data_IF_581468486990
#
_entry.id   IF_581468486990
#
_cell.length_a   1.000
_cell.length_b   1.000
_cell.length_c   1.000
_cell.angle_alpha   90.00
_cell.angle_beta   90.00
_cell.angle_gamma   90.00
#
_symmetry.space_group_name_H-M   'P 1'
#
loop_
_entity.id
_entity.type
_entity.pdbx_description
1 polymer ?
#
# COMPACT_ATOMS: atom_id res chain seq x y z
N UNK A 1 -54.85 -8.46 -21.29
CA UNK A 1 -53.76 -7.05 -21.26
C UNK A 1 -53.05 -7.08 -20.80
N UNK A 2 -51.85 -7.12 -20.34
CA UNK A 2 -50.54 -6.90 -20.18
C UNK A 2 -49.92 -5.32 -20.87
N UNK A 3 -49.22 -4.50 -19.77
CA UNK A 3 -48.19 -3.45 -20.96
C UNK A 3 -47.80 -2.44 -19.63
N UNK A 4 -47.53 -2.45 -19.42
CA UNK A 4 -45.84 -1.99 -19.40
C UNK A 4 -44.37 -2.43 -18.23
N UNK A 5 -44.19 -2.99 -18.37
CA UNK A 5 -42.51 -2.54 -17.85
C UNK A 5 -41.89 -1.19 -18.09
N UNK A 6 -40.89 -0.76 -17.60
CA UNK A 6 -39.59 -1.63 -17.04
C UNK A 6 -38.68 0.21 -16.60
N UNK A 7 -37.77 -0.06 -15.64
CA UNK A 7 -36.37 0.72 -15.34
C UNK A 7 -36.90 1.87 -14.87
N UNK A 8 -36.01 2.19 -13.89
CA UNK A 8 -34.91 1.94 -13.35
C UNK A 8 -34.59 2.94 -12.01
N UNK A 9 -34.18 1.80 -11.22
CA UNK A 9 -34.01 2.05 -9.81
C UNK A 9 -32.42 2.26 -9.34
N UNK A 10 -31.88 3.42 -10.30
CA UNK A 10 -30.58 4.05 -10.05
C UNK A 10 -30.27 4.57 -8.91
N UNK A 11 -30.18 4.23 -7.80
CA UNK A 11 -29.60 4.65 -5.98
C UNK A 11 -28.38 5.30 -6.92
N UNK A 12 -28.63 6.54 -7.28
CA UNK A 12 -27.23 7.61 -7.25
C UNK A 12 -26.16 7.55 -5.80
N UNK A 13 -25.19 7.34 -5.94
CA UNK A 13 -24.09 6.86 -5.12
C UNK A 13 -23.64 8.73 -4.70
N UNK A 14 -24.80 9.60 -4.93
CA UNK A 14 -23.99 10.80 -3.78
C UNK A 14 -24.32 10.70 -2.71
N UNK A 15 -22.59 10.27 -2.01
CA UNK A 15 -22.75 10.45 -0.76
C UNK A 15 -22.18 11.89 -0.62
N UNK A 16 -23.25 12.99 0.10
CA UNK A 16 -23.16 13.93 0.45
C UNK A 16 -21.65 14.39 1.14
N UNK A 17 -20.52 14.94 -0.01
CA UNK A 17 -19.57 15.86 0.92
C UNK A 17 -20.03 16.72 1.80
N UNK A 18 -19.65 16.33 3.03
CA UNK A 18 -19.45 17.16 4.27
C UNK A 18 -18.40 18.17 4.01
N UNK A 19 -18.52 19.37 3.37
CA UNK A 19 -17.62 20.30 3.22
C UNK A 19 -16.11 20.24 4.52
N UNK A 20 -15.04 19.68 4.02
CA UNK A 20 -14.08 19.48 4.89
C UNK A 20 -13.68 21.21 5.13
N UNK A 21 -13.74 21.31 6.07
CA UNK A 21 -13.17 23.01 6.52
C UNK A 21 -11.41 22.57 6.82
N UNK A 22 -11.03 22.76 6.11
CA UNK A 22 -9.64 22.54 6.33
C UNK A 22 -9.06 24.18 6.62
N UNK A 23 -8.35 24.07 7.27
CA UNK A 23 -7.69 25.22 8.03
C UNK A 23 -6.38 25.26 8.14
N UNK A 24 -5.30 26.27 7.30
CA UNK A 24 -3.60 25.56 6.73
C UNK A 24 -3.32 26.18 8.09
N UNK A 25 -2.16 25.57 8.41
CA UNK A 25 -1.19 25.94 9.28
C UNK A 25 0.02 25.80 8.98
N UNK A 26 0.95 26.69 9.41
CA UNK A 26 2.53 26.36 8.83
C UNK A 26 3.54 25.78 9.30
N UNK A 27 2.63 24.72 10.31
CA UNK A 27 3.30 22.88 11.15
C UNK A 27 2.63 22.22 9.63
N UNK A 28 1.60 22.52 9.33
CA UNK A 28 0.90 21.45 8.06
C UNK A 28 2.16 21.57 7.15
N UNK A 29 2.76 22.76 6.71
CA UNK A 29 3.51 23.10 5.67
C UNK A 29 4.87 22.76 5.84
N UNK A 30 5.52 22.41 6.56
CA UNK A 30 6.83 21.87 7.01
C UNK A 30 6.75 20.39 6.67
N UNK A 31 5.09 19.70 6.98
CA UNK A 31 5.22 17.97 6.98
C UNK A 31 5.07 18.16 5.32
N UNK A 32 4.69 19.18 4.37
CA UNK A 32 4.36 18.59 3.07
C UNK A 32 5.81 18.38 2.44
N UNK A 33 6.60 19.49 2.60
CA UNK A 33 7.74 19.29 2.17
C UNK A 33 8.80 18.36 2.44
N UNK A 34 8.66 17.57 3.15
CA UNK A 34 9.61 16.74 3.86
C UNK A 34 9.43 15.37 3.07
N UNK A 35 8.67 14.66 2.05
CA UNK A 35 9.04 13.82 1.25
C UNK A 35 9.57 12.69 2.04
N UNK A 36 8.86 11.95 2.25
CA UNK A 36 9.65 10.74 2.77
C UNK A 36 10.85 10.64 4.18
N UNK A 37 10.46 11.67 4.74
CA UNK A 37 11.00 12.30 6.21
C UNK A 37 10.38 12.82 7.03
N UNK A 38 9.40 12.93 7.38
CA UNK A 38 8.00 12.94 8.27
C UNK A 38 6.84 12.47 8.03
N UNK A 39 6.64 11.33 8.70
CA UNK A 39 5.47 10.33 9.39
C UNK A 39 4.43 11.05 10.14
N UNK A 40 3.32 10.92 9.50
CA UNK A 40 2.06 11.66 10.89
C UNK A 40 1.86 10.99 11.70
N UNK A 41 2.64 10.22 12.57
CA UNK A 41 2.45 9.67 13.71
C UNK A 41 3.97 9.62 14.38
N UNK A 42 4.98 9.46 13.59
CA UNK A 42 6.31 9.00 14.12
C UNK A 42 6.96 10.42 14.48
N UNK A 43 6.50 11.67 13.33
CA UNK A 43 7.40 12.91 13.24
C UNK A 43 7.92 12.39 12.56
N UNK A 44 9.58 13.49 12.20
CA UNK A 44 10.92 13.74 11.54
C UNK A 44 11.61 12.61 11.67
N UNK A 45 12.07 11.98 10.78
CA UNK A 45 12.86 10.63 10.53
C UNK A 45 14.33 11.18 10.31
N UNK A 46 15.54 10.84 11.26
CA UNK A 46 16.84 11.16 11.37
C UNK A 46 16.90 10.65 9.44
N UNK A 47 18.73 11.37 9.46
CA UNK A 47 18.29 11.10 7.90
C UNK A 47 19.80 10.10 7.69
N UNK A 48 20.20 9.66 6.82
CA UNK A 48 22.00 8.99 6.91
C UNK A 48 22.35 10.13 5.86
N UNK A 49 23.95 10.26 6.16
CA UNK A 49 24.89 11.16 5.14
C UNK A 49 24.39 11.35 3.65
N UNK A 50 23.63 10.23 3.42
CA UNK A 50 23.12 10.10 1.59
C UNK A 50 22.03 10.81 1.64
N UNK A 51 21.69 11.30 2.51
CA UNK A 51 20.24 12.05 2.24
C UNK A 51 19.09 10.79 2.78
N UNK A 52 19.35 9.91 2.70
CA UNK A 52 17.96 8.43 2.87
C UNK A 52 17.30 8.53 4.11
N UNK A 53 16.23 8.53 4.10
CA UNK A 53 15.30 8.70 6.00
C UNK A 53 15.95 7.02 6.56
N UNK A 54 16.54 7.49 7.66
CA UNK A 54 16.99 6.43 8.83
C UNK A 54 15.67 6.14 10.13
N UNK A 55 15.18 5.16 9.96
CA UNK A 55 13.97 4.50 11.10
C UNK A 55 15.25 4.18 12.25
N UNK A 56 15.04 4.82 13.24
CA UNK A 56 15.93 4.58 14.47
C UNK A 56 14.87 4.65 15.75
N UNK A 57 14.49 3.03 15.60
CA UNK A 57 13.38 2.72 17.11
C UNK A 57 14.38 3.39 18.31
N UNK A 58 13.41 4.00 19.33
CA UNK A 58 13.93 4.69 20.76
C UNK A 58 13.32 4.04 21.71
N UNK A 59 13.63 3.65 22.62
CA UNK A 59 12.78 3.03 23.93
C UNK A 59 11.67 3.63 24.19
N UNK A 60 10.65 3.39 23.90
CA UNK A 60 9.35 3.94 24.89
C UNK A 60 8.89 4.90 23.48
N UNK A 61 9.43 4.65 22.55
CA UNK A 61 8.26 5.13 21.17
C UNK A 61 7.24 4.27 21.43
N UNK A 62 6.14 4.85 20.60
CA UNK A 62 4.83 4.15 20.58
C UNK A 62 4.67 3.51 19.29
N UNK A 63 4.64 2.27 19.21
CA UNK A 63 4.46 1.82 17.72
C UNK A 63 3.23 0.74 17.74
N UNK A 64 2.51 0.58 16.51
CA UNK A 64 1.64 -0.24 16.75
C UNK A 64 1.85 -2.04 16.79
N UNK A 65 1.32 -2.73 17.34
CA UNK A 65 1.35 -4.12 17.94
C UNK A 65 0.90 -4.47 15.94
N UNK A 66 2.46 -5.17 15.51
CA UNK A 66 2.24 -6.29 14.71
C UNK A 66 0.60 -7.10 14.66
N UNK A 67 0.47 -7.94 15.77
CA UNK A 67 -0.81 -8.69 15.68
C UNK A 67 -1.66 -7.78 15.88
N UNK A 68 -2.12 -6.27 15.94
CA UNK A 68 -3.36 -5.52 15.62
C UNK A 68 -3.09 -5.19 14.16
N UNK A 69 -3.54 -5.94 13.38
CA UNK A 69 -3.73 -5.35 11.85
C UNK A 69 -4.49 -4.49 11.89
N UNK A 70 -5.44 -3.76 12.02
CA UNK A 70 -6.41 -2.82 12.10
C UNK A 70 -5.30 -1.64 12.75
N UNK A 71 -4.89 -1.94 13.85
CA UNK A 71 -3.93 -0.88 14.59
C UNK A 71 -2.78 -0.49 13.52
N UNK A 72 -2.20 -1.31 12.91
CA UNK A 72 -1.31 -1.10 11.38
C UNK A 72 -1.59 -0.44 10.33
N UNK A 73 -2.86 -1.29 9.76
CA UNK A 73 -3.03 -0.32 8.90
C UNK A 73 -4.05 1.04 8.97
N UNK A 74 -4.23 1.72 10.50
CA UNK A 74 -4.63 2.91 10.50
C UNK A 74 -3.53 3.88 11.22
N UNK A 75 -1.89 3.32 11.35
CA UNK A 75 -0.86 3.63 11.43
C UNK A 75 -0.05 3.81 9.90
N UNK A 76 -0.33 3.08 8.91
CA UNK A 76 0.18 3.70 7.17
C UNK A 76 -1.33 4.21 6.84
N UNK A 77 -2.16 5.11 7.61
CA UNK A 77 -3.07 5.65 6.79
C UNK A 77 -4.56 5.74 6.53
N UNK A 78 -4.80 4.51 6.45
CA UNK A 78 -5.84 4.05 6.14
C UNK A 78 -7.08 4.40 7.33
N UNK A 79 -8.12 4.73 6.44
CA UNK A 79 -9.33 5.08 7.44
C UNK A 79 -9.84 3.95 7.87
N UNK A 80 -10.68 3.78 9.38
CA UNK A 80 -11.39 2.90 9.84
C UNK A 80 -12.64 2.09 8.68
N UNK A 81 -13.48 3.18 7.84
CA UNK A 81 -14.33 2.87 6.44
C UNK A 81 -13.48 1.89 6.05
N UNK A 82 -12.22 2.05 5.27
CA UNK A 82 -11.38 1.93 4.26
C UNK A 82 -10.38 0.02 4.67
N UNK A 83 -10.38 0.58 6.45
CA UNK A 83 -10.10 -0.52 6.68
C UNK A 83 -10.69 -2.03 6.69
N UNK A 84 -12.36 -1.92 7.34
CA UNK A 84 -13.62 -2.66 6.84
C UNK A 84 -13.26 -3.09 5.65
N UNK A 85 -13.65 -2.54 4.98
CA UNK A 85 -13.46 -2.65 3.25
C UNK A 85 -12.79 -3.45 3.34
N UNK A 86 -11.55 -3.51 2.88
CA UNK A 86 -10.49 -4.36 2.82
C UNK A 86 -9.94 -5.82 3.53
N UNK A 87 -11.03 -5.69 4.89
CA UNK A 87 -10.62 -6.69 5.76
C UNK A 87 -11.65 -7.38 5.38
N UNK A 88 -13.13 -7.27 4.78
CA UNK A 88 -14.15 -8.24 4.15
C UNK A 88 -13.27 -8.47 2.62
N UNK A 89 -12.83 -7.96 2.04
CA UNK A 89 -12.17 -8.59 0.73
C UNK A 89 -11.51 -9.12 1.12
N UNK A 90 -10.18 -9.09 2.18
CA UNK A 90 -9.17 -9.62 2.23
C UNK A 90 -9.61 -11.79 3.00
N UNK A 91 -11.06 -11.60 3.78
CA UNK A 91 -11.67 -12.81 4.38
C UNK A 91 -12.01 -13.57 3.12
N UNK A 92 -12.63 -12.58 2.06
CA UNK A 92 -13.03 -13.50 0.66
C UNK A 92 -12.17 -14.28 -0.37
N UNK A 93 -10.93 -13.20 -0.26
CA UNK A 93 -10.01 -13.57 -0.95
C UNK A 93 -9.15 -15.12 -0.47
N UNK A 94 -9.01 -14.88 0.60
CA UNK A 94 -7.81 -15.85 1.63
C UNK A 94 -8.83 -16.46 2.74
N UNK A 95 -9.91 -17.18 2.53
CA UNK A 95 -10.74 -17.75 3.51
C UNK A 95 -10.14 -18.63 4.38
N UNK A 96 -9.11 -19.09 4.23
CA UNK A 96 -8.44 -20.32 4.61
C UNK A 96 -7.23 -19.53 5.28
N UNK A 97 -6.82 -18.44 4.99
CA UNK A 97 -5.64 -17.58 5.53
C UNK A 97 -5.30 -17.86 7.33
N UNK A 98 -3.97 -18.64 7.60
CA UNK A 98 -3.58 -18.85 9.05
C UNK A 98 -2.51 -17.44 8.80
N UNK A 99 -2.66 -16.33 9.92
CA UNK A 99 -2.30 -15.13 9.87
C UNK A 99 -1.06 -16.00 11.30
N UNK A 100 -0.09 -15.12 11.02
CA UNK A 100 0.89 -15.09 12.01
C UNK A 100 0.62 -15.11 13.48
N UNK A 101 0.17 -15.94 14.37
CA UNK A 101 -0.02 -15.36 15.90
C UNK A 101 1.04 -13.93 16.27
N UNK A 102 2.13 -13.63 16.32
CA UNK A 102 2.34 -12.35 16.81
C UNK A 102 2.74 -11.29 15.70
N UNK A 103 2.17 -11.30 14.35
CA UNK A 103 1.57 -10.61 13.49
C UNK A 103 2.75 -10.62 12.13
N UNK A 104 3.89 -11.10 12.30
CA UNK A 104 5.11 -11.23 11.60
C UNK A 104 5.77 -12.53 11.28
N UNK A 105 6.25 -12.82 10.44
CA UNK A 105 7.16 -13.96 10.08
C UNK A 105 8.54 -14.07 9.46
N UNK A 106 9.19 -15.02 9.22
CA UNK A 106 10.66 -14.72 8.27
C UNK A 106 10.39 -15.10 7.06
N UNK A 107 10.83 -14.38 5.90
CA UNK A 107 10.76 -14.99 4.68
C UNK A 107 12.46 -14.81 3.98
N UNK A 108 12.88 -16.06 3.74
CA UNK A 108 13.75 -16.34 2.71
C UNK A 108 14.27 -15.67 1.57
N UNK A 109 15.33 -14.98 1.02
CA UNK A 109 15.37 -14.49 -0.30
C UNK A 109 16.18 -15.34 -1.03
N UNK A 110 16.09 -15.77 -2.49
CA UNK A 110 17.03 -16.57 -3.29
C UNK A 110 18.44 -15.94 -3.07
N UNK A 111 18.84 -14.84 -2.81
CA UNK A 111 20.09 -14.72 -2.47
C UNK A 111 21.01 -14.29 -1.39
N UNK A 112 20.28 -15.75 -0.53
CA UNK A 112 20.58 -15.66 0.65
C UNK A 112 20.43 -14.70 2.06
N UNK A 113 19.24 -13.67 1.68
CA UNK A 113 19.16 -12.94 2.54
C UNK A 113 17.94 -13.37 3.34
N UNK A 114 18.05 -12.74 4.83
CA UNK A 114 16.68 -13.26 5.87
C UNK A 114 16.04 -11.55 5.94
N UNK A 115 14.65 -11.39 5.82
CA UNK A 115 13.76 -10.74 6.19
C UNK A 115 12.68 -10.97 7.22
N UNK A 116 12.43 -10.03 8.19
CA UNK A 116 11.30 -9.71 9.15
C UNK A 116 10.15 -9.60 8.01
N UNK A 117 8.96 -10.53 7.93
CA UNK A 117 7.58 -9.86 6.81
C UNK A 117 6.90 -9.60 8.04
N UNK A 118 5.26 -9.25 7.00
CA UNK A 118 4.20 -8.98 8.05
C UNK A 118 2.75 -9.04 6.98
N UNK A 119 2.99 -10.31 7.10
CA UNK A 119 2.02 -10.71 5.84
C UNK A 119 0.70 -10.36 5.99
N UNK A 120 0.14 -10.66 7.04
CA UNK A 120 -1.31 -9.96 7.15
C UNK A 120 -1.50 -8.33 6.53
N UNK A 121 -0.48 -7.66 7.11
CA UNK A 121 -0.47 -6.45 6.83
C UNK A 121 -0.14 -6.00 5.25
N UNK A 122 0.35 -6.94 4.67
CA UNK A 122 1.14 -7.08 3.69
C UNK A 122 -0.03 -7.01 2.47
N UNK A 123 -0.52 -7.90 2.52
CA UNK A 123 -1.60 -8.89 1.91
C UNK A 123 -2.80 -7.62 1.74
N UNK A 124 -3.34 -7.08 2.81
CA UNK A 124 -4.24 -6.41 2.70
C UNK A 124 -3.83 -4.82 2.66
N UNK A 125 -3.00 -4.74 2.46
CA UNK A 125 -2.32 -3.33 1.63
C UNK A 125 -1.93 -3.60 -0.55
N UNK A 126 -1.78 -4.84 -0.56
CA UNK A 126 -2.15 -5.21 -1.59
C UNK A 126 -2.99 -5.16 -2.08
N UNK A 127 -4.30 -5.50 -1.57
CA UNK A 127 -5.85 -5.64 -1.48
C UNK A 127 -6.09 -3.99 -1.98
N UNK A 128 -5.65 -3.42 -1.07
CA UNK A 128 -5.84 -2.37 -1.37
C UNK A 128 -5.37 -1.36 -2.58
N UNK A 129 -4.16 -1.66 -2.68
CA UNK A 129 -3.23 -1.05 -3.90
C UNK A 129 -4.52 -1.80 -5.29
N UNK A 130 -4.33 -2.90 -5.11
CA UNK A 130 -5.30 -3.59 -6.47
C UNK A 130 -6.44 -3.00 -6.41
N UNK A 131 -7.05 -2.31 -5.59
CA UNK A 131 -8.69 -2.00 -5.75
C UNK A 131 -8.39 -0.35 -5.94
N UNK A 132 -7.02 0.24 -5.83
CA UNK A 132 -6.94 1.54 -6.80
C UNK A 132 -6.91 1.48 -8.32
N UNK A 133 -6.21 0.27 -8.25
CA UNK A 133 -5.94 0.00 -9.62
C UNK A 133 -7.15 -0.47 -10.50
N UNK A 134 -8.31 -1.03 -9.94
CA UNK A 134 -9.29 -1.14 -10.83
C UNK A 134 -9.98 -0.04 -10.53
N UNK A 135 -10.13 1.15 -9.71
CA UNK A 135 -10.97 2.27 -10.02
C UNK A 135 -10.04 2.85 -10.57
N UNK A 136 -8.78 3.10 -11.94
CA UNK A 136 -8.14 3.37 -12.88
C UNK A 136 -9.44 3.32 -13.98
N UNK A 137 -10.25 4.40 -14.31
CA UNK A 137 -11.02 4.13 -15.54
C UNK A 137 -10.53 5.02 -16.29
N UNK A 138 -9.63 4.66 -16.83
CA UNK A 138 -8.29 5.29 -18.46
C UNK A 138 -9.38 6.87 -18.58
N UNK A 139 -10.87 6.39 -18.97
CA UNK A 139 -12.06 6.84 -19.59
C UNK A 139 -12.47 7.72 -18.65
N UNK A 140 -12.29 7.54 -17.52
CA UNK A 140 -13.39 9.08 -16.62
C UNK A 140 -12.46 10.34 -16.91
N UNK A 141 -13.05 10.59 -17.82
CA UNK A 141 -13.25 12.06 -18.45
C UNK A 141 -13.60 13.11 -17.30
N UNK A 142 -13.75 12.71 -15.79
CA UNK A 142 -13.89 13.76 -14.42
C UNK A 142 -12.81 14.34 -14.53
N UNK A 143 -12.60 16.02 -15.06
CA UNK A 143 -11.72 16.34 -14.88
C UNK A 143 -11.23 16.88 -13.48
N UNK A 144 -10.46 16.36 -12.85
CA UNK A 144 -9.99 16.18 -11.56
C UNK A 144 -9.71 17.79 -11.36
N UNK A 145 -10.27 18.21 -10.56
CA UNK A 145 -9.83 19.87 -10.38
C UNK A 145 -8.62 19.55 -10.09
N UNK A 146 -7.56 20.16 -10.33
CA UNK A 146 -6.03 20.13 -10.44
C UNK A 146 -5.64 21.32 -9.46
N UNK A 147 -6.32 20.78 -8.17
CA UNK A 147 -5.71 21.88 -7.08
C UNK A 147 -5.45 20.89 -5.66
N UNK A 148 -4.44 21.61 -4.96
CA UNK A 148 -3.88 20.80 -3.82
C UNK A 148 -5.14 20.31 -2.71
N UNK A 149 -6.17 21.23 -2.99
CA UNK A 149 -7.35 20.63 -2.32
C UNK A 149 -8.34 19.34 -2.85
N UNK A 150 -8.55 19.63 -3.77
CA UNK A 150 -9.45 18.64 -4.34
C UNK A 150 -8.28 16.96 -4.32
N UNK A 151 -7.15 17.28 -4.40
CA UNK A 151 -6.17 16.12 -4.11
C UNK A 151 -6.06 15.64 -2.78
N UNK A 152 -6.34 16.25 -1.60
CA UNK A 152 -6.55 15.89 -0.19
C UNK A 152 -8.13 15.08 -0.10
N UNK A 153 -9.18 15.73 -1.10
CA UNK A 153 -10.32 15.27 -0.97
C UNK A 153 -10.12 13.98 -1.31
N UNK A 154 -9.87 13.99 -3.01
CA UNK A 154 -9.73 12.57 -3.33
C UNK A 154 -8.98 11.88 -2.30
N UNK A 155 -7.89 11.92 -2.11
CA UNK A 155 -7.06 10.97 -0.63
C UNK A 155 -8.54 10.74 0.20
N UNK A 156 -9.11 11.24 0.93
CA UNK A 156 -10.11 10.74 1.83
C UNK A 156 -11.25 10.55 1.10
N UNK A 157 -11.51 10.47 0.14
CA UNK A 157 -12.07 9.61 -0.69
C UNK A 157 -11.91 8.26 -0.67
N UNK A 158 -10.54 8.04 -1.18
CA UNK A 158 -10.24 6.60 -1.19
C UNK A 158 -9.53 6.21 -0.42
N UNK A 159 -10.03 6.66 0.91
CA UNK A 159 -10.32 6.45 2.00
C UNK A 159 -8.93 6.63 2.88
N UNK A 160 -7.82 7.48 2.80
CA UNK A 160 -7.04 8.04 3.72
C UNK A 160 -7.97 8.50 5.15
N UNK A 161 -7.07 8.52 6.04
CA UNK A 161 -6.99 9.27 7.34
C UNK A 161 -6.95 10.72 6.42
N UNK A 162 -6.79 12.03 7.25
CA UNK A 162 -7.70 13.71 7.03
C UNK A 162 -5.75 13.86 7.01
N UNK A 163 -4.85 13.86 7.88
CA UNK A 163 -3.62 13.32 8.44
C UNK A 163 -3.05 13.15 7.55
N UNK A 164 -3.00 12.06 6.55
CA UNK A 164 -2.00 11.53 5.52
C UNK A 164 -2.71 12.09 4.27
N UNK A 165 -3.85 12.23 3.96
CA UNK A 165 -4.57 12.80 2.53
C UNK A 165 -3.66 14.49 2.63
N UNK A 166 -3.57 15.16 3.58
CA UNK A 166 -2.89 16.30 3.18
C UNK A 166 -1.24 16.14 2.55
N UNK A 167 -0.68 15.05 2.16
CA UNK A 167 0.66 14.70 1.39
C UNK A 167 0.12 14.21 0.38
N UNK A 168 -1.29 14.28 -0.09
CA UNK A 168 -1.88 14.33 -1.20
C UNK A 168 -1.78 15.59 -1.99
N UNK A 169 -0.88 15.63 -3.29
CA UNK A 169 -0.78 16.51 -4.13
C UNK A 169 0.44 17.89 -3.54
N UNK A 170 1.36 17.95 -4.82
CA UNK A 170 1.76 19.17 -4.77
C UNK A 170 1.26 19.77 -6.12
N UNK A 171 0.54 20.83 -6.57
CA UNK A 171 -0.14 21.47 -7.26
C UNK A 171 1.01 22.48 -7.64
N UNK A 172 0.44 23.53 -9.06
CA UNK A 172 1.33 24.46 -9.70
C UNK A 172 0.48 26.12 -8.56
N UNK A 173 -0.50 25.99 -8.13
CA UNK A 173 -1.23 26.67 -7.08
C UNK A 173 -1.26 26.84 -6.15
N UNK A 174 -0.34 25.62 -5.35
CA UNK A 174 0.32 25.84 -4.20
C UNK A 174 0.89 27.32 -3.93
N UNK A 175 0.83 27.69 -2.94
CA UNK A 175 1.16 29.18 -2.56
C UNK A 175 2.87 28.96 -2.23
N UNK A 176 3.79 27.99 -2.55
CA UNK A 176 5.09 27.79 -2.41
C UNK A 176 5.82 27.62 -3.56
N UNK A 177 5.05 26.75 -4.32
CA UNK A 177 5.21 26.80 -5.71
C UNK A 177 5.20 28.57 -6.60
N UNK A 178 4.85 29.46 -5.80
CA UNK A 178 5.25 30.63 -6.54
C UNK A 178 6.32 31.07 -5.68
N UNK A 179 6.87 31.00 -4.54
CA UNK A 179 8.19 31.61 -3.78
C UNK A 179 9.56 30.82 -4.27
N UNK A 180 9.65 30.13 -4.45
CA UNK A 180 10.22 28.76 -4.69
C UNK A 180 10.41 27.69 -6.13
N UNK A 181 9.94 28.44 -7.28
CA UNK A 181 9.82 27.33 -8.86
C UNK A 181 10.62 26.33 -8.65
N UNK A 182 11.58 26.58 -8.65
CA UNK A 182 13.07 25.37 -8.99
C UNK A 182 13.03 24.57 -8.46
N UNK A 183 12.42 24.38 -6.74
CA UNK A 183 12.12 23.55 -6.11
C UNK A 183 10.79 22.52 -6.24
N UNK A 184 10.17 22.90 -7.34
CA UNK A 184 9.05 22.26 -7.89
C UNK A 184 9.17 22.10 -9.20
N UNK A 185 9.94 22.28 -10.10
CA UNK A 185 9.84 22.13 -11.30
C UNK A 185 10.40 20.32 -11.56
N UNK A 186 10.93 19.68 -10.63
CA UNK A 186 11.72 18.71 -10.77
C UNK A 186 10.99 17.32 -10.43
N UNK A 187 10.17 17.80 -9.19
CA UNK A 187 9.14 16.96 -8.82
C UNK A 187 7.49 16.84 -8.60
N UNK A 188 7.07 17.54 -10.04
CA UNK A 188 5.78 17.48 -9.72
C UNK A 188 4.94 16.37 -10.96
N UNK A 189 4.00 16.54 -10.66
CA UNK A 189 2.79 14.86 -10.56
C UNK A 189 2.30 15.15 -11.96
N UNK A 190 2.58 14.17 -13.10
CA UNK A 190 2.11 13.54 -14.05
C UNK A 190 0.98 12.75 -13.74
N UNK A 191 1.07 12.38 -12.38
CA UNK A 191 -0.10 11.18 -11.40
C UNK A 191 -1.06 12.05 -10.97
N UNK A 192 -2.20 11.07 -10.83
CA UNK A 192 -3.34 11.46 -10.23
C UNK A 192 -3.07 10.59 -8.67
N UNK A 193 -4.31 11.31 -8.00
CA UNK A 193 -3.84 10.95 -6.37
C UNK A 193 -4.09 9.61 -6.16
N UNK A 194 -4.46 8.41 -7.06
CA UNK A 194 -4.64 7.23 -6.89
C UNK A 194 -3.23 6.85 -7.15
N UNK A 195 -2.41 7.01 -8.28
CA UNK A 195 -1.28 6.67 -8.56
C UNK A 195 0.05 7.29 -7.29
N UNK A 196 -0.50 8.52 -6.54
CA UNK A 196 -0.05 9.03 -5.36
C UNK A 196 0.27 8.81 -4.23
N UNK A 197 -1.23 8.24 -4.24
CA UNK A 197 -1.21 7.03 -2.94
C UNK A 197 -0.80 5.55 -3.12
N UNK A 198 -0.54 4.80 -4.04
CA UNK A 198 -0.52 3.87 -4.40
C UNK A 198 1.16 3.64 -4.59
N UNK A 199 1.76 5.16 -5.26
CA UNK A 199 3.32 4.65 -5.36
C UNK A 199 4.15 5.42 -4.32
N UNK A 200 3.74 6.63 -3.61
CA UNK A 200 4.61 7.56 -2.37
C UNK A 200 3.70 7.28 -1.32
N UNK A 201 2.55 7.78 -1.05
CA UNK A 201 2.43 7.86 0.30
C UNK A 201 2.23 7.07 1.26
N UNK A 202 1.75 5.49 0.69
CA UNK A 202 1.08 4.56 1.83
C UNK A 202 2.34 3.45 1.76
N UNK A 203 2.88 2.87 0.52
CA UNK A 203 4.07 2.19 0.30
C UNK A 203 5.10 2.88 0.90
N UNK A 204 5.37 4.07 0.91
CA UNK A 204 6.56 4.78 2.10
C UNK A 204 6.31 5.01 3.57
N UNK A 205 4.96 4.63 3.83
CA UNK A 205 4.88 5.36 5.63
C UNK A 205 4.61 3.97 5.66
N UNK A 206 4.05 2.51 5.09
CA UNK A 206 4.45 1.19 5.70
C UNK A 206 5.97 0.90 5.16
N UNK A 207 6.58 1.31 4.64
CA UNK A 207 8.14 0.66 5.06
C UNK A 207 8.95 1.39 5.93
N UNK A 208 8.44 2.71 6.16
CA UNK A 208 8.84 2.90 7.50
C UNK A 208 8.48 2.00 8.86
N UNK A 209 7.63 2.11 8.67
CA UNK A 209 6.70 1.05 9.87
C UNK A 209 7.14 0.21 9.48
N UNK A 210 7.46 -0.37 8.94
CA UNK A 210 8.29 -2.27 9.24
C UNK A 210 9.59 -1.91 9.53
N UNK A 211 10.32 -0.97 8.96
CA UNK A 211 12.00 -0.53 9.85
C UNK A 211 11.81 -0.79 11.25
N UNK A 212 11.33 0.27 11.43
CA UNK A 212 10.13 0.73 12.81
C UNK A 212 10.38 -0.38 14.15
N UNK A 213 9.67 -1.33 13.36
CA UNK A 213 8.79 -2.53 13.77
C UNK A 213 9.99 -3.55 14.14
N UNK A 214 10.90 -3.71 13.36
CA UNK A 214 11.78 -4.91 12.57
C UNK A 214 12.91 -4.06 13.80
N UNK A 215 13.23 -2.95 14.04
CA UNK A 215 13.87 -2.46 14.89
C UNK A 215 13.60 -2.76 16.37
N UNK A 216 12.32 -2.54 16.70
CA UNK A 216 11.97 -2.76 18.06
C UNK A 216 11.47 -4.12 18.05
N UNK A 217 11.92 -5.57 17.63
CA UNK A 217 11.94 -6.48 17.70
C UNK A 217 13.14 -7.27 17.93
N UNK A 218 14.50 -6.33 17.58
CA UNK A 218 15.82 -6.54 17.51
C UNK A 218 16.32 -6.03 19.53
N UNK A 219 15.96 -4.80 19.60
CA UNK A 219 15.74 -4.26 20.73
C UNK A 219 15.76 -4.79 21.65
N UNK A 220 13.66 -5.68 21.55
CA UNK A 220 13.62 -6.53 22.42
C UNK A 220 13.45 -7.95 22.64
N UNK A 221 14.87 -8.35 21.87
CA UNK A 221 15.41 -9.54 21.38
C UNK A 221 14.36 -10.86 21.22
N UNK A 222 13.62 -10.20 20.37
CA UNK A 222 12.63 -11.15 19.69
C UNK A 222 13.17 -11.17 18.41
N UNK A 223 14.68 -10.53 17.73
CA UNK A 223 15.21 -10.74 16.47
C UNK A 223 16.89 -10.65 16.94
N UNK A 224 17.25 -10.75 15.65
CA UNK A 224 18.86 -10.18 15.54
C UNK A 224 18.80 -10.00 14.11
N UNK A 225 19.70 -9.54 13.60
CA UNK A 225 20.71 -8.95 12.70
C UNK A 225 21.95 -9.35 12.50
N UNK A 226 22.34 -9.50 11.28
CA UNK A 226 24.04 -9.68 10.94
C UNK A 226 23.70 -9.79 9.82
N UNK A 227 24.81 -10.22 8.54
CA UNK A 227 25.70 -9.61 7.31
C UNK A 227 24.30 -10.27 6.05
N UNK A 228 23.57 -11.61 6.70
CA UNK A 228 22.51 -12.59 5.99
C UNK A 228 21.05 -11.87 6.14
N UNK A 229 21.17 -10.72 7.30
CA UNK A 229 19.58 -9.90 7.00
C UNK A 229 18.92 -9.81 8.66
N UNK A 230 17.81 -10.08 8.98
CA UNK A 230 17.02 -10.23 10.13
C UNK A 230 16.67 -11.49 10.50
N UNK A 231 16.62 -12.10 11.38
CA UNK A 231 16.29 -13.93 12.43
C UNK A 231 15.33 -12.87 13.08
N UNK A 232 14.48 -14.00 13.55
CA UNK A 232 13.50 -14.09 14.28
C UNK A 232 14.41 -14.90 15.58
N UNK A 233 13.86 -14.45 17.05
CA UNK A 233 14.11 -15.51 18.38
C UNK A 233 12.64 -16.26 18.27
N UNK A 234 12.74 -17.96 18.20
CA UNK A 234 11.39 -18.57 18.25
C UNK A 234 10.83 -18.36 20.00
N UNK A 235 9.59 -18.61 19.74
CA UNK A 235 9.25 -19.04 21.15
C UNK A 235 10.06 -20.07 21.91
N UNK A 236 10.74 -19.69 22.45
CA UNK A 236 11.05 -21.24 23.77
C UNK A 236 12.87 -21.31 23.19
N UNK A 237 12.95 -20.34 22.15
CA UNK A 237 14.25 -20.00 21.60
C UNK A 237 15.22 -18.89 22.54
N UNK A 238 16.50 -19.39 22.85
CA UNK A 238 17.20 -18.19 24.12
C UNK A 238 18.00 -17.65 22.34
N UNK A 239 18.45 -16.35 22.02
CA UNK A 239 19.51 -15.51 21.24
C UNK A 239 20.62 -16.33 21.19
N UNK A 240 21.25 -17.22 21.83
CA UNK A 240 22.33 -18.39 21.23
C UNK A 240 21.83 -19.27 20.51
N UNK A 241 20.89 -19.73 21.38
CA UNK A 241 19.99 -20.93 20.17
C UNK A 241 19.73 -20.39 19.12
N UNK A 242 18.98 -19.53 18.65
CA UNK A 242 18.66 -18.53 17.65
C UNK A 242 19.47 -18.22 16.74
N UNK A 243 20.61 -17.86 17.46
CA UNK A 243 22.24 -17.46 16.31
C UNK A 243 22.71 -18.96 15.95
N UNK A 244 22.76 -20.79 16.51
CA UNK A 244 23.43 -21.27 16.73
C UNK A 244 22.29 -22.01 15.69
N UNK A 245 21.53 -21.65 15.40
CA UNK A 245 20.62 -22.54 14.07
C UNK A 245 20.58 -22.44 12.80
N UNK A 246 21.11 -20.72 12.80
CA UNK A 246 21.81 -20.42 11.72
C UNK A 246 23.38 -20.52 10.99
N UNK A 247 23.17 -21.59 10.10
CA UNK A 247 25.10 -22.35 9.95
C UNK A 247 24.62 -22.20 8.55
N UNK A 248 26.27 -22.03 8.03
CA UNK A 248 26.45 -22.14 6.69
C UNK A 248 25.50 -23.09 5.64
N UNK A 249 25.36 -24.80 6.89
CA UNK A 249 24.41 -25.76 5.77
C UNK A 249 22.97 -25.03 5.70
N UNK A 250 22.84 -24.58 6.91
CA UNK A 250 20.97 -23.89 6.84
C UNK A 250 21.12 -22.87 5.95
N UNK A 251 21.78 -22.10 5.74
CA UNK A 251 21.70 -20.89 4.82
C UNK A 251 21.68 -21.74 3.42
N UNK A 252 22.41 -22.86 3.25
CA UNK A 252 22.34 -22.98 1.87
C UNK A 252 20.92 -23.96 1.60
N UNK A 253 20.27 -24.70 2.56
CA UNK A 253 18.97 -25.40 2.68
C UNK A 253 18.34 -24.47 1.86
N UNK A 254 18.13 -22.74 2.95
CA UNK A 254 16.94 -21.98 3.01
C UNK A 254 17.44 -21.59 1.83
N UNK A 255 18.12 -20.79 1.07
CA UNK A 255 18.56 -20.58 -0.27
C UNK A 255 18.24 -20.87 -1.49
N UNK A 256 18.05 -22.51 -1.28
CA UNK A 256 17.77 -23.22 -2.24
C UNK A 256 16.07 -23.05 -1.99
N UNK A 257 15.42 -23.56 -1.20
CA UNK A 257 14.15 -23.83 -0.87
C UNK A 257 13.57 -22.15 -1.83
N UNK A 258 14.23 -21.17 -1.09
CA UNK A 258 13.73 -19.99 -1.19
C UNK A 258 13.84 -19.66 -2.95
N UNK A 259 15.16 -20.07 -3.81
CA UNK A 259 14.77 -19.95 -5.23
C UNK A 259 13.46 -20.80 -5.72
N UNK A 260 13.48 -22.20 -5.05
CA UNK A 260 12.00 -22.80 -6.20
C UNK A 260 11.19 -22.76 -5.76
N UNK A 261 10.42 -21.68 -4.39
CA UNK A 261 9.54 -20.83 -4.34
C UNK A 261 9.21 -19.79 -5.03
N UNK A 262 9.97 -19.19 -5.31
CA UNK A 262 10.38 -17.90 -6.12
C UNK A 262 10.14 -18.21 -7.75
N UNK A 263 10.61 -19.10 -8.21
CA UNK A 263 10.47 -20.10 -9.29
C UNK A 263 9.09 -20.18 -9.68
N UNK A 264 8.64 -20.81 -8.76
CA UNK A 264 6.77 -21.53 -8.88
C UNK A 264 5.99 -20.34 -8.83
N UNK A 265 5.93 -19.65 -7.73
CA UNK A 265 5.66 -18.42 -7.47
C UNK A 265 5.45 -17.27 -8.79
N UNK A 266 6.60 -16.70 -9.62
CA UNK A 266 7.06 -16.47 -11.03
C UNK A 266 6.22 -17.05 -11.99
N UNK A 267 6.15 -18.76 -11.83
CA UNK A 267 5.06 -19.47 -13.20
C UNK A 267 3.70 -19.18 -12.56
N UNK A 268 3.11 -19.20 -11.44
CA UNK A 268 1.89 -19.01 -11.21
C UNK A 268 1.39 -16.90 -11.48
N UNK A 269 1.97 -16.73 -11.29
CA UNK A 269 1.93 -14.98 -11.69
C UNK A 269 1.84 -14.87 -13.54
N UNK A 270 2.89 -15.74 -14.33
CA UNK A 270 2.60 -15.80 -15.64
C UNK A 270 1.63 -16.91 -15.77
N UNK A 271 0.79 -17.65 -15.14
CA UNK A 271 -0.11 -18.18 -15.40
C UNK A 271 -1.59 -17.49 -15.78
N UNK A 272 -1.54 -16.75 -14.44
CA UNK A 272 -2.34 -15.98 -14.04
C UNK A 272 -2.82 -14.65 -15.12
N UNK A 273 -1.38 -13.84 -15.22
CA UNK A 273 -1.35 -12.99 -16.22
C UNK A 273 -1.89 -13.25 -17.92
N UNK A 274 -1.53 -14.60 -18.33
CA UNK A 274 -1.86 -15.57 -19.56
C UNK A 274 -3.29 -15.42 -19.69
N UNK A 275 -4.28 -16.16 -18.15
CA UNK A 275 -5.48 -16.34 -18.29
C UNK A 275 -6.43 -15.06 -18.56
N UNK A 276 -5.85 -13.70 -17.34
CA UNK A 276 -6.45 -12.53 -17.37
C UNK A 276 -6.67 -11.92 -19.07
N UNK A 277 -5.03 -12.24 -19.69
CA UNK A 277 -5.27 -11.55 -21.30
C UNK A 277 -5.95 -12.58 -22.03
N UNK A 278 -6.12 -13.76 -21.94
CA UNK A 278 -6.60 -14.92 -22.38
C UNK A 278 -8.63 -14.20 -22.59
N UNK A 279 -9.18 -14.03 -20.88
CA UNK A 279 -10.22 -13.94 -20.51
C UNK A 279 -10.67 -12.34 -21.39
N UNK A 280 -9.56 -11.51 -21.35
CA UNK A 280 -9.64 -9.95 -21.57
C UNK A 280 -9.85 -10.26 -23.29
N UNK A 281 -9.08 -10.98 -24.14
CA UNK A 281 -9.06 -11.01 -25.39
C UNK A 281 -10.54 -12.06 -25.95
N UNK A 282 -11.11 -12.47 -25.07
CA UNK A 282 -12.35 -13.44 -25.19
C UNK A 282 -13.34 -12.28 -25.29
N UNK A 283 -13.50 -11.37 -24.19
CA UNK A 283 -14.15 -10.13 -23.89
C UNK A 283 -14.37 -9.42 -25.52
N UNK A 284 -13.48 -9.23 -25.75
CA UNK A 284 -12.80 -7.54 -27.09
C UNK A 284 -14.03 -8.86 -27.83
N UNK A 285 -13.58 -9.76 -28.54
CA UNK A 285 -14.14 -10.69 -29.89
C UNK A 285 -15.60 -10.55 -29.37
N UNK A 286 -16.15 -11.24 -28.63
CA UNK A 286 -17.46 -11.01 -28.01
C UNK A 286 -18.22 -9.38 -28.09
N UNK A 287 -17.77 -8.56 -28.10
CA UNK A 287 -18.44 -7.00 -27.73
C UNK A 287 -18.16 -6.63 -29.68
N UNK A 288 -16.45 -7.26 -30.22
CA UNK A 288 -16.94 -6.93 -31.69
C UNK A 288 -17.87 -7.48 -32.79
N UNK A 289 -18.48 -8.57 -31.88
CA UNK A 289 -19.46 -9.45 -32.48
C UNK A 289 -20.85 -9.16 -32.31
N UNK A 290 -21.13 -9.01 -31.07
CA UNK A 290 -22.40 -8.07 -30.95
C UNK A 290 -22.48 -6.47 -31.82
N UNK A 291 -21.29 -6.18 -31.68
CA UNK A 291 -21.13 -4.68 -32.37
C UNK A 291 -21.99 -4.96 -34.10
N UNK A 292 -20.84 -6.15 -34.39
CA UNK A 292 -21.28 -6.57 -36.21
C UNK A 292 -22.49 -7.30 -36.40
N UNK A 293 -23.27 -7.66 -35.29
CA UNK A 293 -24.99 -7.98 -35.72
C UNK A 293 -25.74 -6.44 -35.16
N UNK A 294 -25.03 -5.42 -34.32
CA UNK A 294 -26.10 -4.82 -34.07
C UNK A 294 -26.28 -3.75 -35.99
N UNK A 295 -25.00 -3.64 -35.90
CA UNK A 295 -24.59 -3.00 -37.49
C UNK A 295 -25.58 -3.31 -38.93
N UNK A 296 -25.69 -5.11 -38.88
CA UNK A 296 -26.20 -5.79 -39.45
C UNK A 296 -27.90 -5.76 -39.32
N UNK A 297 -28.55 -5.03 -38.41
CA UNK A 297 -29.77 -5.19 -38.30
C UNK A 297 -30.41 -3.60 -38.35
N UNK A 298 -29.09 -2.86 -38.55
CA UNK A 298 -29.50 -1.74 -39.02
C UNK A 298 -29.15 -0.83 -40.52
N UNK A 299 -28.99 -1.92 -41.40
CA UNK A 299 -29.37 -2.02 -42.97
C UNK A 299 -30.46 -2.31 -43.32
#
# INVERSE_FOLDING_TARGET
MSDEKDHSEHATHQQVSKEINFEWTPELVKLVTSRGLIHPLIGPLDQDPDGFPKCIYRPGMTLPDPADTRGCLNWVGLSEEKILEVERKFKQLYPDYQAPRCGYDEKHLPRGLNEITFPTIDKMLDIFFQGLDQGLDIDSTEPLQQTHEAYIEKGIQEGLRPEFAIFCGMHKDDPRATEDPDLFNEFWFTKGPQDFIADSIIPSSWTKVKDFLEQRLIHEGKAWQDHHGRWLVHEGESMEQAKARVDDQELQRLRQKASEEYKARREQERQEIARLDAEDKARWAEEERLEAEMSKKST
#
